data_IF_820167390619
#
_entry.id   IF_820167390619
#
_cell.length_a   1.000
_cell.length_b   1.000
_cell.length_c   1.000
_cell.angle_alpha   90.00
_cell.angle_beta   90.00
_cell.angle_gamma   90.00
#
_symmetry.space_group_name_H-M   'P 1'
#
loop_
_entity.id
_entity.type
_entity.pdbx_description
1 polymer ?
#
# COMPACT_ATOMS: atom_id res chain seq x y z
N UNK A 1 12.14 5.40 -11.47
CA UNK A 1 12.73 5.85 -10.38
C UNK A 1 14.26 6.72 -10.14
N UNK A 2 15.11 6.29 -11.08
CA UNK A 2 15.83 6.95 -11.28
C UNK A 2 16.07 8.49 -11.64
N UNK A 3 15.30 8.64 -12.18
CA UNK A 3 14.84 10.20 -12.83
C UNK A 3 14.35 11.16 -11.80
N UNK A 4 13.62 10.25 -11.02
CA UNK A 4 12.77 11.23 -9.55
C UNK A 4 14.01 11.35 -8.55
N UNK A 5 14.79 10.00 -8.42
CA UNK A 5 15.69 10.96 -7.76
C UNK A 5 17.05 11.58 -7.74
N UNK A 6 17.25 11.63 -8.94
CA UNK A 6 17.77 12.54 -9.63
C UNK A 6 17.70 13.59 -9.53
N UNK A 7 16.41 13.90 -9.80
CA UNK A 7 15.74 15.64 -9.85
C UNK A 7 15.42 15.77 -8.70
N UNK A 8 15.00 14.91 -7.86
CA UNK A 8 15.18 15.11 -6.38
C UNK A 8 16.01 15.77 -5.58
N UNK A 9 17.47 15.02 -5.90
CA UNK A 9 18.95 15.58 -5.87
C UNK A 9 19.77 17.01 -6.52
N UNK A 10 18.88 16.96 -7.56
CA UNK A 10 19.48 18.50 -8.16
C UNK A 10 18.84 19.51 -7.34
N UNK A 11 17.35 19.67 -6.95
CA UNK A 11 16.82 20.31 -6.56
C UNK A 11 17.15 20.59 -4.89
N UNK A 12 17.32 19.97 -4.32
CA UNK A 12 18.02 19.95 -3.31
C UNK A 12 19.31 20.35 -3.10
N UNK A 13 20.37 20.07 -3.76
CA UNK A 13 21.41 20.92 -4.08
C UNK A 13 21.35 22.50 -4.33
N UNK A 14 20.19 22.79 -5.49
CA UNK A 14 19.80 24.08 -5.98
C UNK A 14 19.27 24.56 -4.66
N UNK A 15 18.48 24.29 -3.89
CA UNK A 15 17.92 24.98 -2.64
C UNK A 15 19.15 24.81 -1.30
N UNK A 16 20.14 24.34 -1.68
CA UNK A 16 21.06 24.62 -0.37
C UNK A 16 20.90 23.54 0.85
N UNK A 17 20.15 22.37 0.08
CA UNK A 17 19.72 21.83 1.81
C UNK A 17 20.76 20.94 1.97
N UNK A 18 21.33 21.13 3.21
CA UNK A 18 21.89 20.14 3.95
C UNK A 18 21.11 19.06 4.28
N UNK A 19 22.25 17.69 4.15
CA UNK A 19 21.63 16.29 5.00
C UNK A 19 21.52 16.56 6.33
N UNK A 20 21.03 15.73 7.03
CA UNK A 20 21.65 15.38 8.56
C UNK A 20 23.28 15.19 8.98
N UNK A 21 23.46 15.91 9.72
CA UNK A 21 25.20 15.22 10.11
C UNK A 21 25.04 13.99 10.30
N UNK A 22 26.08 13.50 10.00
CA UNK A 22 26.29 11.96 10.34
C UNK A 22 26.18 11.40 11.23
N UNK A 23 26.83 12.34 12.38
CA UNK A 23 26.26 11.72 14.00
C UNK A 23 25.02 11.91 14.35
N UNK A 24 23.52 11.96 13.88
CA UNK A 24 22.40 12.60 13.88
C UNK A 24 21.36 11.23 13.07
N UNK A 25 22.31 10.71 12.35
CA UNK A 25 21.72 9.64 11.36
C UNK A 25 21.44 8.17 12.54
N UNK A 26 21.05 7.56 12.55
CA UNK A 26 20.48 6.26 13.27
C UNK A 26 21.50 5.73 12.18
N UNK A 27 22.50 4.43 12.68
CA UNK A 27 22.56 3.42 12.05
C UNK A 27 22.10 2.81 11.62
N UNK A 28 21.56 2.32 10.24
CA UNK A 28 20.79 1.50 9.71
C UNK A 28 20.54 -0.34 10.12
N UNK A 29 21.86 -0.52 10.02
CA UNK A 29 22.60 -1.60 10.45
C UNK A 29 22.56 -1.97 11.68
N UNK A 30 22.46 -1.19 12.90
CA UNK A 30 22.55 -1.59 14.46
C UNK A 30 20.67 -1.84 14.43
N UNK A 31 19.73 -0.39 13.72
CA UNK A 31 19.00 -0.73 13.76
C UNK A 31 17.75 -1.81 13.26
N UNK A 32 18.42 -2.55 12.06
CA UNK A 32 17.73 -3.54 11.86
C UNK A 32 18.06 -4.93 12.53
N UNK A 33 19.68 -4.66 13.02
CA UNK A 33 20.34 -5.98 13.55
C UNK A 33 19.16 -6.52 14.82
N UNK A 34 18.99 -5.04 15.58
CA UNK A 34 18.45 -5.29 16.76
C UNK A 34 16.97 -5.85 17.48
N UNK A 35 16.45 -4.99 15.77
CA UNK A 35 14.70 -5.72 15.93
C UNK A 35 14.48 -6.29 14.32
N UNK A 36 15.51 -7.12 13.82
CA UNK A 36 14.78 -7.72 12.74
C UNK A 36 13.89 -8.78 12.66
N UNK A 37 13.31 -9.29 14.05
CA UNK A 37 12.28 -10.28 13.69
C UNK A 37 10.74 -9.23 13.65
N UNK A 38 10.79 -7.63 13.83
CA UNK A 38 9.71 -6.99 12.97
C UNK A 38 9.74 -7.24 11.68
N UNK A 39 10.60 -7.03 10.88
CA UNK A 39 10.72 -7.26 9.55
C UNK A 39 10.13 -8.79 8.83
N UNK A 40 9.70 -9.89 10.12
CA UNK A 40 9.62 -11.52 9.82
C UNK A 40 8.01 -11.15 8.80
N UNK A 41 6.87 -10.33 9.78
CA UNK A 41 5.64 -10.31 9.10
C UNK A 41 5.97 -10.10 7.73
N UNK A 42 6.25 -8.64 7.14
CA UNK A 42 6.65 -8.01 5.82
C UNK A 42 7.20 -8.61 4.64
N UNK A 43 8.02 -10.07 5.57
CA UNK A 43 9.01 -11.13 4.32
C UNK A 43 7.79 -11.92 4.28
N UNK A 44 7.25 -12.61 4.92
CA UNK A 44 6.49 -13.69 4.66
C UNK A 44 5.43 -13.12 4.06
N UNK A 45 4.38 -11.87 4.18
CA UNK A 45 3.54 -11.02 3.40
C UNK A 45 4.00 -11.47 1.81
N UNK A 46 5.18 -10.24 1.19
CA UNK A 46 5.91 -10.79 0.48
C UNK A 46 5.95 -11.84 -0.71
N UNK A 47 6.86 -12.80 0.34
CA UNK A 47 6.34 -14.51 -0.09
C UNK A 47 5.17 -14.76 -0.47
N UNK A 48 3.59 -14.63 0.03
CA UNK A 48 3.04 -15.21 -0.17
C UNK A 48 1.95 -14.35 -1.26
N UNK A 49 2.52 -12.84 -1.27
CA UNK A 49 2.02 -12.59 -2.75
C UNK A 49 2.75 -13.32 -3.92
N UNK A 50 3.87 -13.40 -4.04
CA UNK A 50 4.68 -14.19 -5.09
C UNK A 50 4.12 -15.44 -5.55
N UNK A 51 4.20 -16.39 -4.51
CA UNK A 51 3.47 -17.84 -4.14
C UNK A 51 2.19 -17.67 -4.55
N UNK A 52 1.35 -16.67 -5.56
CA UNK A 52 0.43 -16.77 -6.07
C UNK A 52 -1.36 -16.97 -5.15
N UNK A 53 -0.69 -16.45 -4.07
CA UNK A 53 -1.87 -16.21 -2.87
C UNK A 53 -2.29 -14.69 -3.25
N UNK A 54 -4.03 -14.53 -2.87
CA UNK A 54 -4.41 -13.36 -2.99
C UNK A 54 -4.23 -12.63 -2.03
N UNK A 55 -3.89 -11.05 -2.44
CA UNK A 55 -3.74 -9.29 -1.43
C UNK A 55 -4.06 -9.63 -0.31
N UNK A 56 -5.52 -9.83 -0.38
CA UNK A 56 -6.76 -10.07 1.34
C UNK A 56 -5.74 -11.38 2.05
N UNK A 57 -5.70 -12.54 1.51
CA UNK A 57 -5.00 -13.97 1.94
C UNK A 57 -3.50 -13.40 2.56
N UNK A 58 -3.12 -12.49 2.32
CA UNK A 58 -1.63 -12.42 2.28
C UNK A 58 -1.37 -10.96 2.97
N UNK A 59 -2.53 -10.10 3.15
CA UNK A 59 -2.94 -8.80 3.88
C UNK A 59 -3.11 -9.67 5.79
N UNK A 60 -3.77 -10.49 5.31
CA UNK A 60 -4.39 -11.13 6.50
C UNK A 60 -3.82 -11.74 7.60
N UNK A 61 -2.94 -12.64 6.74
CA UNK A 61 -1.27 -13.32 7.44
C UNK A 61 -0.43 -12.70 8.04
N UNK A 62 -0.48 -11.35 7.14
CA UNK A 62 0.74 -10.44 7.48
C UNK A 62 0.43 -9.55 8.63
N UNK A 63 -1.15 -8.90 8.67
CA UNK A 63 -1.84 -8.59 10.03
C UNK A 63 -1.73 -9.59 11.23
N UNK A 64 -1.86 -10.64 11.26
CA UNK A 64 -2.15 -11.67 12.28
C UNK A 64 -0.56 -12.11 12.95
N UNK A 65 0.41 -11.74 11.95
CA UNK A 65 1.60 -12.37 12.54
C UNK A 65 2.01 -11.32 12.90
N UNK A 66 1.82 -10.19 12.45
CA UNK A 66 2.13 -8.57 13.19
C UNK A 66 1.85 -8.24 14.69
N UNK A 67 0.78 -8.93 14.94
CA UNK A 67 -0.05 -9.06 15.64
C UNK A 67 0.41 -9.69 17.29
N UNK A 68 0.89 -11.00 16.86
CA UNK A 68 1.71 -12.32 17.18
C UNK A 68 2.98 -11.74 17.57
N UNK A 69 3.55 -10.77 16.99
CA UNK A 69 4.95 -10.71 17.10
C UNK A 69 4.63 -9.49 17.97
N UNK A 70 3.74 -8.64 18.20
CA UNK A 70 3.80 -7.56 19.09
C UNK A 70 3.93 -8.14 20.30
N UNK A 71 2.45 -8.39 20.64
CA UNK A 71 1.91 -9.20 21.53
C UNK A 71 2.92 -10.09 22.47
N UNK A 72 3.61 -10.73 21.07
CA UNK A 72 5.06 -12.35 21.83
C UNK A 72 5.82 -11.50 22.70
N UNK A 73 6.19 -10.25 21.63
CA UNK A 73 7.35 -9.26 22.48
C UNK A 73 6.95 -8.37 23.22
N UNK A 74 5.96 -8.33 23.58
CA UNK A 74 5.48 -7.75 25.09
C UNK A 74 5.55 -8.55 26.04
N UNK A 75 5.15 -10.13 25.81
CA UNK A 75 5.78 -11.33 26.69
C UNK A 75 6.70 -11.38 27.34
N UNK A 76 7.93 -11.32 26.24
CA UNK A 76 8.80 -11.80 26.29
C UNK A 76 10.24 -10.99 26.97
N UNK A 77 9.75 -9.51 26.80
CA UNK A 77 10.66 -8.71 27.25
C UNK A 77 10.89 -8.86 28.65
N UNK A 78 9.57 -9.86 29.59
CA UNK A 78 9.79 -9.63 30.60
C UNK A 78 10.40 -11.17 31.92
N UNK A 79 10.72 -12.15 30.47
CA UNK A 79 11.37 -13.11 30.83
C UNK A 79 12.95 -13.26 30.43
N UNK A 80 13.49 -13.14 32.19
CA UNK A 80 14.99 -13.20 32.02
C UNK A 80 15.77 -14.61 31.18
N UNK A 81 15.43 -15.03 30.96
CA UNK A 81 16.20 -16.24 30.55
C UNK A 81 15.81 -16.62 28.84
N UNK A 82 17.17 -16.50 28.43
CA UNK A 82 17.36 -16.71 27.09
C UNK A 82 16.91 -17.74 26.48
N UNK A 83 16.59 -18.99 27.31
CA UNK A 83 16.68 -20.46 26.72
C UNK A 83 14.78 -20.44 26.46
N UNK A 84 14.29 -19.90 27.70
CA UNK A 84 12.48 -19.73 27.70
C UNK A 84 12.34 -18.38 26.92
N UNK A 85 12.99 -17.57 26.11
CA UNK A 85 12.72 -16.57 25.29
C UNK A 85 12.60 -17.54 23.83
N UNK A 86 13.95 -17.95 23.39
CA UNK A 86 14.03 -18.98 22.37
C UNK A 86 12.98 -20.18 22.20
N UNK A 87 12.39 -20.87 23.46
CA UNK A 87 11.41 -22.16 23.60
C UNK A 87 10.28 -21.06 22.91
N UNK A 88 9.94 -20.22 23.82
CA UNK A 88 8.60 -19.36 22.96
C UNK A 88 8.15 -19.19 22.27
N UNK A 89 9.65 -18.54 21.37
CA UNK A 89 9.40 -18.08 19.81
C UNK A 89 9.17 -19.39 19.19
N UNK A 90 9.88 -20.49 19.22
CA UNK A 90 9.24 -22.06 18.95
C UNK A 90 8.00 -22.28 19.02
N UNK A 91 7.52 -22.54 20.45
CA UNK A 91 6.19 -22.75 20.70
C UNK A 91 4.99 -22.17 19.58
N UNK A 92 5.44 -20.65 19.53
CA UNK A 92 4.42 -20.01 18.41
C UNK A 92 4.91 -20.49 17.36
N UNK A 93 6.16 -20.28 17.13
CA UNK A 93 5.90 -20.79 15.54
C UNK A 93 5.53 -22.44 14.75
N UNK A 94 5.33 -23.27 15.50
CA UNK A 94 5.19 -24.86 16.32
C UNK A 94 3.09 -24.46 15.69
N UNK A 95 3.13 -23.50 16.70
CA UNK A 95 1.02 -23.46 16.51
C UNK A 95 0.91 -22.76 15.46
N UNK A 96 1.88 -21.63 15.03
CA UNK A 96 1.06 -20.97 13.81
C UNK A 96 1.53 -21.76 12.56
N UNK A 97 2.14 -23.16 12.30
CA UNK A 97 2.30 -24.01 11.57
C UNK A 97 0.88 -24.80 11.62
N UNK A 98 0.32 -25.14 12.83
CA UNK A 98 -0.83 -25.24 12.51
C UNK A 98 -2.04 -24.90 11.90
N UNK A 99 -2.09 -23.39 11.22
CA UNK A 99 -2.66 -22.91 10.67
C UNK A 99 -2.84 -23.69 9.20
N UNK A 100 -1.92 -24.53 8.56
CA UNK A 100 -2.29 -25.24 7.52
C UNK A 100 -2.42 -26.09 7.69
N UNK A 101 -3.36 -26.78 8.75
CA UNK A 101 -3.85 -27.99 9.22
C UNK A 101 -5.60 -27.63 9.76
N UNK A 102 -5.51 -26.52 10.10
CA UNK A 102 -6.56 -26.73 11.29
C UNK A 102 -6.97 -25.52 11.16
N UNK A 103 -6.54 -24.55 10.45
CA UNK A 103 -7.54 -23.19 8.87
C UNK A 103 -7.41 -22.15 10.15
N UNK A 104 -8.15 -20.71 9.80
CA UNK A 104 -7.82 -19.81 10.77
C UNK A 104 -8.03 -19.30 11.35
N UNK A 105 -8.96 -20.38 12.35
CA UNK A 105 -9.28 -20.23 13.65
C UNK A 105 -8.29 -20.46 14.69
N UNK A 106 -7.09 -20.87 14.01
CA UNK A 106 -5.87 -21.75 15.38
C UNK A 106 -5.15 -20.02 15.70
N UNK A 107 -5.27 -19.33 14.63
CA UNK A 107 -4.51 -18.04 14.67
C UNK A 107 -5.30 -16.75 15.55
N UNK A 108 -6.74 -17.15 15.52
CA UNK A 108 -7.19 -16.35 15.85
C UNK A 108 -7.60 -16.79 17.55
N UNK A 109 -7.07 -17.89 17.65
CA UNK A 109 -6.86 -18.41 19.53
C UNK A 109 -5.63 -18.60 19.79
N UNK A 110 -4.87 -18.49 19.21
CA UNK A 110 -3.11 -18.19 19.63
C UNK A 110 -3.21 -16.77 20.00
N UNK A 111 -3.75 -15.61 19.13
CA UNK A 111 -4.18 -13.87 19.10
C UNK A 111 -4.81 -13.96 20.96
N UNK A 112 -5.96 -14.82 20.68
CA UNK A 112 -6.62 -15.02 21.67
C UNK A 112 -6.09 -14.97 23.32
N UNK A 113 -5.31 -15.83 23.26
CA UNK A 113 -4.27 -16.20 24.09
C UNK A 113 -2.82 -15.65 24.45
N UNK A 114 -2.95 -14.78 23.81
CA UNK A 114 -1.54 -13.66 23.50
C UNK A 114 -2.38 -12.26 24.24
N UNK A 115 -3.59 -12.04 23.82
CA UNK A 115 -4.53 -10.93 24.55
C UNK A 115 -4.46 -11.42 25.57
N UNK A 116 -5.07 -12.85 25.97
CA UNK A 116 -5.14 -13.12 27.61
C UNK A 116 -4.19 -12.86 28.92
N UNK A 117 -2.78 -13.59 27.92
CA UNK A 117 -1.55 -13.37 28.80
C UNK A 117 -1.11 -11.61 29.27
N UNK A 118 -1.52 -10.93 28.03
CA UNK A 118 -0.83 -9.59 28.11
C UNK A 118 -1.41 -8.79 29.17
N UNK A 119 -2.54 -9.16 29.19
CA UNK A 119 -3.66 -8.49 30.25
C UNK A 119 -3.08 -8.70 32.15
N UNK A 120 -2.52 -9.52 31.92
CA UNK A 120 -1.93 -10.34 33.21
C UNK A 120 -0.21 -9.72 33.52
N UNK A 121 0.00 -9.11 32.59
CA UNK A 121 1.64 -9.00 32.51
C UNK A 121 1.69 -7.31 32.64
N UNK A 122 2.94 -7.81 33.00
CA UNK A 122 3.13 -5.22 33.56
C UNK A 122 3.69 -5.00 32.03
N UNK A 123 3.04 -3.65 31.80
CA UNK A 123 2.69 -3.18 30.56
C UNK A 123 2.42 -4.05 29.19
N UNK A 124 1.45 -4.73 29.30
CA UNK A 124 0.50 -5.81 28.44
C UNK A 124 -0.19 -4.84 28.18
N UNK A 125 -0.96 -4.38 28.98
CA UNK A 125 -2.19 -3.33 28.89
C UNK A 125 -1.93 -2.05 28.08
N UNK A 126 -0.53 -1.70 28.22
CA UNK A 126 -0.22 -0.60 27.29
C UNK A 126 0.08 -1.12 25.76
N UNK A 127 0.66 -2.20 25.78
CA UNK A 127 0.55 -2.85 24.53
C UNK A 127 -0.43 -3.45 23.82
N UNK A 128 -1.59 -3.72 24.54
CA UNK A 128 -2.93 -3.82 23.89
C UNK A 128 -4.18 -2.52 23.35
N UNK A 129 -3.37 -1.60 24.23
CA UNK A 129 -4.47 -0.26 23.71
C UNK A 129 -3.67 0.28 22.42
N UNK A 130 -1.99 -0.32 22.74
CA UNK A 130 -1.19 0.15 21.76
C UNK A 130 -1.98 -0.39 20.17
N UNK A 131 -2.29 -1.91 20.22
CA UNK A 131 -2.70 -2.29 19.27
C UNK A 131 -4.08 -1.78 18.42
N UNK A 132 -5.06 -1.52 19.75
CA UNK A 132 -6.40 -1.03 19.66
C UNK A 132 -6.14 -0.02 18.52
N UNK A 133 -5.33 0.94 19.58
CA UNK A 133 -5.27 2.24 18.50
C UNK A 133 -4.85 2.41 17.25
N UNK A 134 -3.76 1.26 16.89
CA UNK A 134 -3.30 0.70 15.71
C UNK A 134 -4.18 0.33 14.69
N UNK A 135 -5.90 -0.68 15.43
CA UNK A 135 -7.01 -1.35 14.66
C UNK A 135 -7.66 -0.22 14.15
N UNK A 136 -8.16 1.02 15.56
CA UNK A 136 -8.56 2.17 15.05
C UNK A 136 -7.90 3.12 13.70
N UNK A 137 -7.04 3.24 13.92
CA UNK A 137 -6.37 4.52 12.92
C UNK A 137 -6.48 3.75 11.82
N UNK A 138 -6.29 2.55 11.34
CA UNK A 138 -6.00 1.61 10.67
C UNK A 138 -7.61 1.52 9.51
N UNK A 139 -8.70 0.97 10.52
CA UNK A 139 -10.12 1.15 10.43
C UNK A 139 -10.57 3.23 9.88
N UNK A 140 -10.00 4.00 10.56
CA UNK A 140 -9.98 5.38 9.90
C UNK A 140 -9.64 5.71 8.77
N UNK A 141 -8.21 5.06 8.26
CA UNK A 141 -7.65 5.49 7.10
C UNK A 141 -8.31 4.37 5.85
N UNK A 142 -8.70 3.07 6.45
CA UNK A 142 -9.62 2.32 5.39
C UNK A 142 -10.52 2.90 5.24
N UNK A 143 -12.12 3.13 5.82
CA UNK A 143 -12.98 3.95 5.59
C UNK A 143 -13.18 4.75 4.38
N UNK A 144 -12.22 6.06 4.46
CA UNK A 144 -11.93 6.79 3.24
C UNK A 144 -12.05 6.56 2.10
N UNK A 145 -11.21 5.27 1.82
CA UNK A 145 -11.11 4.17 0.39
C UNK A 145 -11.78 3.32 0.15
N UNK A 146 -12.91 2.99 0.84
CA UNK A 146 -14.05 1.91 0.95
C UNK A 146 -14.87 3.13 0.56
N UNK A 147 -15.50 3.85 0.93
CA UNK A 147 -16.40 4.91 0.09
C UNK A 147 -15.69 5.24 -1.12
N UNK A 148 -14.95 6.00 -1.65
CA UNK A 148 -14.17 5.98 -2.72
C UNK A 148 -14.41 4.75 -3.46
N UNK A 149 -14.11 3.89 -3.24
CA UNK A 149 -13.83 2.68 -3.86
C UNK A 149 -15.96 2.11 -4.41
N UNK A 150 -16.71 2.26 -3.46
CA UNK A 150 -17.77 2.09 -3.63
C UNK A 150 -18.58 3.56 -4.92
N UNK A 151 -18.67 4.48 -4.63
CA UNK A 151 -18.72 5.67 -5.61
C UNK A 151 -17.97 5.25 -7.04
N UNK A 152 -16.98 5.19 -7.24
CA UNK A 152 -16.44 4.56 -8.30
C UNK A 152 -16.92 3.32 -8.89
N UNK A 153 -17.69 2.44 -7.96
CA UNK A 153 -18.27 1.46 -9.00
C UNK A 153 -19.69 1.77 -9.28
N UNK A 154 -20.49 2.57 -8.93
CA UNK A 154 -21.62 3.74 -8.85
C UNK A 154 -20.96 4.08 -10.46
N UNK A 155 -20.20 4.67 -10.43
CA UNK A 155 -19.55 5.42 -11.58
C UNK A 155 -19.21 4.41 -12.95
N UNK A 156 -18.83 3.63 -12.56
CA UNK A 156 -17.99 2.42 -13.58
C UNK A 156 -19.59 1.75 -14.26
N UNK A 157 -20.28 1.39 -12.93
CA UNK A 157 -21.76 0.68 -13.71
C UNK A 157 -22.51 1.77 -14.27
N UNK A 158 -22.81 2.95 -14.14
CA UNK A 158 -23.44 4.13 -15.61
C UNK A 158 -22.71 4.01 -16.34
N UNK A 159 -21.12 3.90 -16.31
CA UNK A 159 -20.30 3.97 -18.09
C UNK A 159 -20.64 2.73 -18.50
N UNK A 160 -20.72 1.59 -17.90
CA UNK A 160 -21.14 0.58 -18.55
C UNK A 160 -22.53 0.11 -19.20
N UNK A 161 -23.19 0.51 -18.39
CA UNK A 161 -24.74 0.29 -18.81
C UNK A 161 -25.08 1.40 -19.89
N UNK A 162 -24.73 2.76 -19.97
CA UNK A 162 -24.67 3.57 -21.06
C UNK A 162 -23.88 3.22 -22.50
N UNK A 163 -22.95 2.25 -21.97
CA UNK A 163 -21.89 2.25 -23.29
C UNK A 163 -20.78 3.10 -23.27
N UNK A 164 -20.93 4.32 -22.64
CA UNK A 164 -19.73 5.27 -22.50
C UNK A 164 -18.38 4.12 -22.66
N UNK A 165 -18.20 3.74 -21.72
CA UNK A 165 -16.22 3.03 -22.12
C UNK A 165 -16.41 2.84 -23.71
N UNK A 166 -17.18 1.72 -24.50
CA UNK A 166 -17.36 0.92 -25.59
C UNK A 166 -17.00 2.67 -26.59
N UNK A 167 -17.52 3.56 -26.59
CA UNK A 167 -17.74 4.70 -27.17
C UNK A 167 -16.60 5.48 -27.53
N UNK A 168 -16.16 5.19 -25.68
CA UNK A 168 -14.58 6.16 -25.51
C UNK A 168 -13.55 5.39 -26.22
N UNK A 169 -13.27 3.79 -25.78
CA UNK A 169 -12.20 3.14 -26.51
C UNK A 169 -12.41 2.92 -27.73
N UNK A 170 -13.92 3.27 -28.74
CA UNK A 170 -14.14 3.25 -30.07
C UNK A 170 -13.51 4.78 -30.83
N UNK A 171 -13.16 5.80 -29.73
CA UNK A 171 -12.82 6.70 -30.33
C UNK A 171 -11.10 6.93 -30.03
N UNK A 172 -10.57 6.13 -29.55
CA UNK A 172 -9.45 6.05 -28.99
C UNK A 172 -8.43 4.95 -30.21
N UNK A 173 -9.43 4.68 -30.68
CA UNK A 173 -9.25 3.13 -31.76
C UNK A 173 -8.80 3.85 -33.26
N UNK A 174 -10.07 4.80 -33.24
CA UNK A 174 -10.56 5.17 -34.77
C UNK A 174 -9.23 6.15 -34.44
N UNK A 175 -8.85 7.05 -33.81
CA UNK A 175 -7.71 7.81 -34.13
C UNK A 175 -6.51 6.94 -34.03
N UNK A 176 -6.43 5.99 -33.44
CA UNK A 176 -5.19 5.11 -33.21
C UNK A 176 -4.65 4.14 -34.29
N UNK A 177 -5.43 4.02 -34.69
CA UNK A 177 -5.58 3.05 -36.28
C UNK A 177 -4.26 3.37 -37.10
N UNK A 178 -3.69 4.21 -37.34
CA UNK A 178 -2.74 4.69 -37.90
C UNK A 178 -1.69 5.27 -37.29
N UNK A 179 -1.86 5.02 -35.92
CA UNK A 179 -0.44 6.28 -34.90
C UNK A 179 -1.15 5.40 -33.81
N UNK A 180 -0.42 4.36 -33.37
CA UNK A 180 -0.18 3.73 -31.89
C UNK A 180 0.17 5.07 -30.69
N UNK A 181 1.27 5.92 -31.22
CA UNK A 181 1.74 6.79 -30.36
C UNK A 181 0.29 7.91 -29.82
N UNK A 182 -0.02 8.05 -30.79
CA UNK A 182 -1.24 9.14 -30.59
C UNK A 182 -2.45 8.88 -29.57
N UNK A 183 -2.81 7.45 -30.09
CA UNK A 183 -3.41 6.58 -29.18
C UNK A 183 -2.59 6.62 -27.62
N UNK A 184 -1.91 6.56 -27.11
CA UNK A 184 -1.18 6.37 -26.39
C UNK A 184 -1.47 7.50 -25.31
N UNK A 185 -1.17 8.78 -26.47
CA UNK A 185 -1.15 9.83 -25.64
C UNK A 185 -2.81 10.26 -25.34
N UNK A 186 -3.65 9.94 -26.11
CA UNK A 186 -4.73 10.37 -25.86
C UNK A 186 -5.31 9.42 -24.43
N UNK A 187 -5.00 8.28 -24.33
CA UNK A 187 -5.04 7.00 -23.17
C UNK A 187 -4.35 7.61 -22.07
N UNK A 188 -3.31 8.32 -21.84
CA UNK A 188 -2.59 9.32 -21.20
C UNK A 188 -3.58 10.31 -20.18
N UNK A 189 -4.09 11.30 -21.40
CA UNK A 189 -4.47 12.26 -21.10
C UNK A 189 -6.14 12.15 -20.82
N UNK A 190 -6.93 10.60 -21.09
CA UNK A 190 -8.07 10.29 -20.21
C UNK A 190 -7.46 9.65 -18.72
N UNK A 191 -6.26 9.03 -18.50
CA UNK A 191 -6.01 8.91 -17.52
C UNK A 191 -5.38 10.00 -16.39
N UNK A 192 -5.21 11.43 -16.76
CA UNK A 192 -5.21 11.81 -15.64
C UNK A 192 -6.12 12.35 -15.59
N UNK A 193 -7.23 12.79 -16.74
CA UNK A 193 -8.85 13.30 -16.17
C UNK A 193 -9.93 12.70 -15.35
N UNK A 194 -9.70 11.58 -15.82
CA UNK A 194 -10.23 10.66 -14.45
C UNK A 194 -9.78 10.22 -13.98
N UNK A 195 -8.72 10.19 -13.20
CA UNK A 195 -7.66 9.79 -12.00
C UNK A 195 -7.60 11.32 -11.25
N UNK A 196 -8.27 12.32 -11.71
CA UNK A 196 -8.06 13.51 -10.24
C UNK A 196 -8.89 13.64 -9.59
N UNK A 197 -8.42 13.69 -8.45
CA UNK A 197 -9.46 14.05 -6.88
C UNK A 197 -9.59 12.29 -6.72
N UNK A 198 -9.11 11.13 -6.83
CA UNK A 198 -9.53 9.85 -6.75
C UNK A 198 -8.85 9.31 -5.71
N UNK A 199 -8.48 8.46 -4.91
CA UNK A 199 -7.63 7.65 -3.95
C UNK A 199 -6.93 6.73 -5.24
N UNK A 200 -6.29 6.14 -5.01
CA UNK A 200 -4.53 5.31 -5.85
C UNK A 200 -5.94 4.09 -6.00
N UNK A 201 -6.06 3.10 -5.61
CA UNK A 201 -7.26 2.29 -5.31
C UNK A 201 -7.90 2.18 -6.41
N UNK A 202 -9.12 3.32 -6.16
CA UNK A 202 -10.35 3.62 -6.68
C UNK A 202 -9.83 4.13 -8.20
N UNK A 203 -8.73 4.98 -8.58
CA UNK A 203 -8.24 6.24 -9.59
C UNK A 203 -8.04 4.28 -10.52
N UNK A 204 -6.78 3.34 -10.22
CA UNK A 204 -6.86 2.74 -10.86
C UNK A 204 -7.59 1.39 -11.64
N UNK A 205 -8.93 1.38 -10.91
CA UNK A 205 -10.39 0.35 -10.71
C UNK A 205 -10.88 1.82 -11.93
N UNK A 206 -11.29 2.67 -11.85
CA UNK A 206 -11.83 3.12 -13.41
C UNK A 206 -11.37 3.61 -14.21
N UNK A 207 -9.92 3.93 -14.33
CA UNK A 207 -8.84 3.80 -15.47
C UNK A 207 -8.69 2.76 -16.12
N UNK A 208 -8.40 1.20 -15.51
CA UNK A 208 -8.44 0.40 -16.10
C UNK A 208 -9.34 -0.07 -17.07
N UNK A 209 -10.80 -0.02 -15.87
CA UNK A 209 -11.94 -0.22 -16.91
C UNK A 209 -12.32 0.71 -18.12
N UNK A 210 -11.93 1.91 -18.48
CA UNK A 210 -12.34 2.52 -19.42
C UNK A 210 -11.20 3.07 -20.63
N UNK A 211 -9.87 2.54 -20.37
CA UNK A 211 -8.68 3.10 -21.00
C UNK A 211 -8.09 1.98 -21.24
N UNK A 212 -7.61 0.98 -20.55
CA UNK A 212 -6.75 -0.53 -21.00
C UNK A 212 -7.45 -1.18 -21.69
N UNK A 213 -9.26 -1.46 -21.94
CA UNK A 213 -9.30 -2.09 -23.13
C UNK A 213 -9.20 -1.51 -24.36
N UNK A 214 -8.81 -0.41 -24.61
CA UNK A 214 -8.64 0.44 -26.19
C UNK A 214 -6.79 0.17 -26.41
N UNK A 215 -6.32 0.09 -25.35
CA UNK A 215 -4.85 -0.67 -25.46
C UNK A 215 -4.56 -1.92 -25.85
N UNK A 216 -5.58 -2.68 -25.15
CA UNK A 216 -5.94 -3.88 -25.66
C UNK A 216 -6.29 -4.29 -27.26
N UNK A 217 -7.14 -3.61 -27.56
CA UNK A 217 -7.66 -3.90 -29.14
C UNK A 217 -6.55 -3.21 -30.22
N UNK A 218 -5.68 -2.19 -29.43
CA UNK A 218 -4.38 -1.86 -30.29
C UNK A 218 -3.61 -3.05 -30.19
N UNK A 219 -3.60 -4.16 -29.74
CA UNK A 219 -2.51 -5.18 -30.07
C UNK A 219 -1.26 -5.08 -28.38
N UNK A 220 -1.45 -3.74 -27.59
CA UNK A 220 -0.72 -4.19 -26.39
C UNK A 220 -0.91 -4.84 -25.54
N UNK A 221 -0.14 -5.50 -25.07
CA UNK A 221 0.07 -6.62 -23.99
C UNK A 221 -0.81 -6.15 -22.97
N UNK A 222 -1.42 -7.18 -22.29
CA UNK A 222 -2.14 -6.97 -21.26
C UNK A 222 -1.67 -6.04 -19.85
N UNK A 223 -0.38 -6.90 -19.70
CA UNK A 223 0.47 -6.28 -18.75
C UNK A 223 0.70 -4.82 -18.45
N UNK A 224 0.91 -4.58 -20.26
CA UNK A 224 2.07 -3.20 -20.36
C UNK A 224 0.71 -2.64 -20.58
N UNK A 225 -0.42 -2.43 -21.25
CA UNK A 225 -1.42 -1.36 -20.95
C UNK A 225 -2.26 -1.15 -19.54
N UNK A 226 -2.09 -2.14 -18.33
CA UNK A 226 -2.43 -2.18 -17.19
C UNK A 226 -1.65 -1.24 -16.43
N UNK A 227 -0.13 -0.86 -16.57
CA UNK A 227 0.67 -0.71 -16.26
C UNK A 227 1.17 0.80 -16.50
N UNK A 228 0.46 1.03 -17.77
CA UNK A 228 0.29 2.44 -18.98
C UNK A 228 -0.36 3.10 -17.84
N UNK A 229 -1.73 2.29 -18.02
CA UNK A 229 -2.97 2.85 -17.26
C UNK A 229 -2.44 3.61 -16.07
N UNK A 230 -2.33 2.77 -15.29
CA UNK A 230 -1.51 2.90 -13.41
C UNK A 230 -0.68 3.82 -13.34
N UNK A 231 -0.06 4.11 -14.22
CA UNK A 231 1.36 4.80 -14.16
C UNK A 231 0.84 6.54 -14.07
N UNK A 232 0.01 6.72 -15.24
CA UNK A 232 -0.91 7.99 -15.48
C UNK A 232 -1.65 8.41 -14.72
N UNK A 233 -2.67 7.03 -14.22
CA UNK A 233 -3.69 7.33 -13.37
C UNK A 233 -2.93 7.41 -11.78
N UNK A 234 -2.15 7.33 -11.16
CA UNK A 234 -1.45 7.71 -10.24
C UNK A 234 -0.85 9.16 -9.93
N UNK A 235 -0.10 9.18 -11.73
CA UNK A 235 0.64 10.98 -11.75
C UNK A 235 -0.89 11.65 -11.67
N UNK A 236 -2.06 11.35 -11.94
CA UNK A 236 -2.78 12.48 -11.75
C UNK A 236 -2.59 13.04 -10.27
N UNK A 237 -2.42 12.52 -9.16
CA UNK A 237 -2.63 12.81 -7.98
C UNK A 237 -1.77 13.39 -7.77
N UNK A 238 -1.18 13.73 -8.67
CA UNK A 238 0.50 14.99 -8.77
C UNK A 238 -0.02 15.90 -8.83
N UNK A 239 -0.92 16.34 -10.47
CA UNK A 239 -1.01 17.05 -11.41
C UNK A 239 -2.20 17.97 -10.81
N UNK A 240 -1.95 19.19 -11.03
CA UNK A 240 -3.00 20.60 -10.85
C UNK A 240 -4.17 20.33 -11.89
N UNK A 241 -5.37 20.46 -11.19
CA UNK A 241 -5.47 21.41 -10.40
C UNK A 241 -5.80 20.74 -8.71
N UNK A 242 -5.94 19.43 -9.02
CA UNK A 242 -6.29 18.72 -7.59
C UNK A 242 -5.20 18.61 -6.62
N UNK A 243 -4.05 17.38 -7.45
CA UNK A 243 -2.99 17.21 -6.73
C UNK A 243 -2.78 17.21 -5.33
N UNK A 244 -3.63 15.57 -4.72
CA UNK A 244 -3.85 15.16 -3.55
C UNK A 244 -2.90 15.07 -3.11
N UNK A 245 -2.15 14.30 -3.28
CA UNK A 245 -0.33 13.65 -2.51
C UNK A 245 0.41 15.49 -2.18
N UNK A 246 0.46 15.96 -3.23
CA UNK A 246 1.18 17.33 -2.98
C UNK A 246 0.58 18.32 -2.28
N UNK A 247 -1.07 18.37 -1.80
CA UNK A 247 -1.69 18.76 -0.55
C UNK A 247 -1.19 17.74 0.59
N UNK A 248 -1.27 16.63 0.61
CA UNK A 248 -0.51 16.34 1.85
C UNK A 248 0.80 16.40 2.19
N UNK A 249 1.22 16.38 1.05
CA UNK A 249 2.98 16.77 1.53
C UNK A 249 2.96 18.45 2.26
N UNK A 250 2.21 19.01 2.02
CA UNK A 250 2.15 20.71 1.86
C UNK A 250 2.26 21.09 3.43
N UNK A 251 1.97 20.47 4.89
CA UNK A 251 2.34 20.80 5.80
C UNK A 251 3.64 20.37 6.37
N UNK A 252 4.31 19.12 5.75
CA UNK A 252 5.57 18.52 6.09
C UNK A 252 6.50 19.59 5.50
N UNK A 253 6.41 20.07 4.04
CA UNK A 253 6.91 20.72 3.47
C UNK A 253 6.76 22.00 3.68
N UNK A 254 5.70 22.80 4.64
CA UNK A 254 5.48 24.11 4.51
C UNK A 254 5.60 24.83 3.69
N UNK A 255 5.18 24.72 2.64
CA UNK A 255 4.57 25.24 1.65
C UNK A 255 3.23 24.86 0.84
N UNK A 256 3.14 25.62 -0.21
CA UNK A 256 1.74 25.36 -0.87
C UNK A 256 1.38 24.12 -1.66
N UNK A 257 0.74 23.63 -1.62
CA UNK A 257 0.48 22.01 -2.37
C UNK A 257 0.63 22.35 -3.88
N UNK A 258 -0.21 23.69 -4.34
CA UNK A 258 0.16 23.85 -5.59
C UNK A 258 1.41 24.28 -6.09
N UNK A 259 2.21 24.85 -5.00
CA UNK A 259 3.61 25.28 -5.62
C UNK A 259 4.22 23.63 -5.33
N UNK A 260 4.24 23.09 -4.71
CA UNK A 260 4.67 21.28 -4.87
C UNK A 260 4.56 20.55 -5.81
N UNK A 261 3.21 20.87 -6.51
CA UNK A 261 2.59 20.00 -7.68
C UNK A 261 3.60 20.87 -8.74
N UNK A 262 3.63 22.01 -9.18
CA UNK A 262 4.51 22.33 -10.32
C UNK A 262 5.86 22.41 -10.26
#
# INVERSE_FOLDING_TARGET
>A
FGSVFWMVHLEAKRANLRGLPKDECPNPWKSVRERWFLLIPLFILIYLLFSGRTPLFSGTVGLALTAMVILGSAIILQVSSKIMRFAFWIALGVLCAGFFQLGIGVVFGVIAVLVAVCWFVKGGRDTLTLCLHALVEGARHAVPVGIACALVGVIIGVVSLTGVASTFAGYILAIGQDNLFLSLVLTMLTCLVLGMGIPTIPNYIITSSIAAPALLDLGVPLIVSHMFVFYFGIMADLTPPVALACFAAAPIAKERGLKISL
#
